data_IF_146484821878
#
_entry.id   IF_146484821878
#
_cell.length_a   1.000
_cell.length_b   1.000
_cell.length_c   1.000
_cell.angle_alpha   90.00
_cell.angle_beta   90.00
_cell.angle_gamma   90.00
#
_symmetry.space_group_name_H-M   'P 1'
#
loop_
_entity.id
_entity.type
_entity.pdbx_description
1 polymer ?
#
# COMPACT_ATOMS: atom_id res chain seq x y z
N UNK A 1 10.18 10.60 11.36
CA UNK A 1 10.71 8.93 12.08
C UNK A 1 9.46 8.13 11.50
N UNK A 2 9.66 7.77 10.24
CA UNK A 2 8.62 6.17 9.91
C UNK A 2 8.93 4.74 10.66
N UNK A 3 7.41 4.28 11.20
CA UNK A 3 7.81 3.45 12.16
C UNK A 3 7.16 2.41 10.46
N UNK A 4 8.09 1.66 9.74
CA UNK A 4 7.58 0.48 9.54
C UNK A 4 7.78 -0.56 10.56
N UNK A 5 6.40 -0.99 11.22
CA UNK A 5 6.43 -2.16 12.06
C UNK A 5 6.72 -3.63 10.54
N UNK A 6 7.42 -4.23 10.41
CA UNK A 6 7.74 -5.48 10.21
C UNK A 6 7.26 -6.67 11.00
N UNK A 7 6.38 -7.25 10.98
CA UNK A 7 5.87 -8.31 11.66
C UNK A 7 6.60 -9.51 10.95
N UNK A 8 7.79 -10.46 11.69
CA UNK A 8 8.39 -11.68 11.20
C UNK A 8 7.92 -12.65 12.09
N UNK A 9 7.40 -13.17 11.43
CA UNK A 9 7.42 -14.42 11.84
C UNK A 9 8.34 -16.01 11.50
N UNK A 10 8.86 -16.56 11.53
CA UNK A 10 10.37 -17.38 11.21
C UNK A 10 9.79 -18.62 10.86
N UNK A 11 9.64 -18.76 9.60
CA UNK A 11 9.37 -20.62 9.29
C UNK A 11 10.53 -20.66 8.17
N UNK A 12 11.46 -21.55 7.31
CA UNK A 12 12.50 -21.74 7.17
C UNK A 12 12.42 -21.99 4.86
N UNK A 13 13.49 -22.07 4.34
CA UNK A 13 13.46 -21.87 3.35
C UNK A 13 12.70 -23.13 2.30
N UNK A 14 12.03 -22.39 1.14
CA UNK A 14 11.98 -23.15 0.08
C UNK A 14 10.97 -21.81 -0.73
N UNK A 15 11.48 -21.59 -2.19
CA UNK A 15 11.07 -20.71 -2.89
C UNK A 15 9.72 -20.26 -3.47
N UNK A 16 9.12 -20.35 -2.36
CA UNK A 16 7.19 -20.30 -2.42
C UNK A 16 7.00 -18.33 -2.61
N UNK A 17 6.82 -17.90 -3.34
CA UNK A 17 6.26 -16.56 -3.16
C UNK A 17 5.53 -15.89 -1.98
N UNK A 18 5.75 -15.86 -0.80
CA UNK A 18 4.70 -15.64 0.03
C UNK A 18 3.81 -14.29 0.15
N UNK A 19 2.60 -14.62 0.00
CA UNK A 19 1.51 -13.31 -0.12
C UNK A 19 1.73 -13.04 1.33
N UNK A 20 1.93 -11.92 1.68
CA UNK A 20 2.43 -10.96 2.76
C UNK A 20 0.95 -9.43 2.53
N UNK A 21 0.39 -9.91 3.92
CA UNK A 21 -0.30 -8.30 4.21
C UNK A 21 0.40 -7.29 5.16
N UNK A 22 0.41 -6.39 4.12
CA UNK A 22 1.03 -5.08 4.80
C UNK A 22 0.28 -3.73 4.91
N UNK A 23 0.55 -3.31 6.11
CA UNK A 23 0.10 -2.03 6.04
C UNK A 23 0.78 -0.88 6.46
N UNK A 24 0.74 -0.15 5.37
CA UNK A 24 0.87 1.21 5.35
C UNK A 24 0.81 2.18 5.92
N UNK A 25 1.23 2.95 6.68
CA UNK A 25 0.73 4.03 7.58
C UNK A 25 1.41 5.53 6.91
N UNK A 26 0.13 6.33 6.21
CA UNK A 26 0.78 6.93 5.65
C UNK A 26 0.42 7.62 4.44
N UNK A 27 -0.16 7.75 3.35
CA UNK A 27 -0.22 8.07 1.88
C UNK A 27 0.44 9.37 1.27
N UNK A 28 1.63 9.57 1.84
CA UNK A 28 2.61 11.08 1.48
C UNK A 28 3.03 9.89 0.08
N UNK A 29 4.11 10.39 -0.29
CA UNK A 29 4.69 10.44 -1.30
C UNK A 29 5.74 8.67 -1.27
N UNK A 30 6.39 8.75 -0.31
CA UNK A 30 7.42 7.41 0.18
C UNK A 30 6.35 6.77 0.49
N UNK A 31 5.09 6.77 1.50
CA UNK A 31 4.00 5.88 1.86
C UNK A 31 3.30 5.10 0.13
N UNK A 32 3.32 5.68 -0.34
CA UNK A 32 2.13 5.55 -1.61
C UNK A 32 2.99 4.65 -2.48
N UNK A 33 4.28 5.70 -2.89
CA UNK A 33 5.39 4.90 -3.83
C UNK A 33 5.30 3.18 -3.21
N UNK A 34 5.64 3.12 -2.11
CA UNK A 34 6.29 1.62 -1.54
C UNK A 34 4.35 0.96 -1.72
N UNK A 35 3.79 1.65 -0.94
CA UNK A 35 1.55 1.02 -1.24
C UNK A 35 1.95 0.24 -2.60
N UNK A 36 2.08 0.98 -3.63
CA UNK A 36 1.88 0.66 -5.30
C UNK A 36 2.77 -0.51 -5.28
N UNK A 37 4.01 -0.27 -5.20
CA UNK A 37 5.51 -1.21 -5.46
C UNK A 37 4.66 -2.18 -4.85
N UNK A 38 4.65 -2.60 -3.94
CA UNK A 38 4.47 -3.69 -2.68
C UNK A 38 2.86 -4.71 -3.11
N UNK A 39 2.05 -3.55 -3.57
CA UNK A 39 0.45 -4.35 -3.58
C UNK A 39 0.52 -5.08 -5.55
N UNK A 40 1.66 -4.95 -6.33
CA UNK A 40 2.16 -5.75 -6.97
C UNK A 40 1.89 -7.33 -7.05
N UNK A 41 2.04 -7.81 -5.70
CA UNK A 41 2.48 -8.97 -5.55
C UNK A 41 2.00 -9.23 -3.94
N UNK A 42 1.52 -8.47 -3.21
CA UNK A 42 1.10 -8.47 -1.44
C UNK A 42 -0.40 -7.78 -1.62
N UNK A 43 -1.07 -8.11 -0.59
CA UNK A 43 -2.01 -7.63 -0.44
C UNK A 43 -1.61 -6.38 0.74
N UNK A 44 -2.11 -5.23 0.29
CA UNK A 44 -1.74 -3.95 0.91
C UNK A 44 -2.76 -3.21 1.36
N UNK A 45 -2.65 -2.88 2.76
CA UNK A 45 -3.15 -1.92 3.54
C UNK A 45 -3.02 -0.79 4.00
N UNK A 46 -3.25 0.61 2.64
CA UNK A 46 -2.64 2.24 3.43
C UNK A 46 -3.86 2.46 4.26
N UNK A 47 -2.97 3.30 5.01
CA UNK A 47 -3.70 4.11 6.44
C UNK A 47 -3.47 5.08 6.10
N UNK A 48 -4.62 5.97 6.14
CA UNK A 48 -4.27 7.75 6.33
C UNK A 48 -5.30 8.18 6.85
N UNK A 49 -4.84 9.56 7.68
CA UNK A 49 -6.06 10.03 8.26
C UNK A 49 -6.77 11.26 7.20
N UNK A 50 -6.67 11.41 5.76
CA UNK A 50 -7.67 12.27 5.42
C UNK A 50 -8.61 11.18 4.61
N UNK A 51 -9.95 11.52 4.28
CA UNK A 51 -10.69 10.37 3.96
C UNK A 51 -10.53 10.74 2.45
N UNK A 52 -10.35 12.44 1.81
CA UNK A 52 -10.21 12.25 0.77
C UNK A 52 -8.91 11.62 -0.16
N UNK A 53 -8.24 11.04 0.63
CA UNK A 53 -6.75 10.42 0.01
C UNK A 53 -7.52 9.30 -0.01
N UNK A 54 -7.91 8.70 1.25
CA UNK A 54 -8.64 7.14 1.01
C UNK A 54 -9.35 7.32 -0.32
N UNK A 55 -10.55 8.06 -0.29
CA UNK A 55 -11.26 7.91 -1.42
C UNK A 55 -10.70 8.01 -3.10
N UNK A 56 -9.80 8.55 -2.91
CA UNK A 56 -9.04 8.73 -4.29
C UNK A 56 -8.17 7.71 -4.38
N UNK A 57 -7.59 7.10 -3.38
CA UNK A 57 -6.63 5.59 -3.66
C UNK A 57 -7.62 4.66 -3.57
N UNK A 58 -8.91 4.66 -3.64
CA UNK A 58 -10.08 3.10 -3.79
C UNK A 58 -10.24 3.62 -4.89
N UNK A 59 -10.56 4.73 -5.18
CA UNK A 59 -10.79 5.11 -6.97
C UNK A 59 -9.86 4.95 -7.83
N UNK A 60 -8.55 4.30 -7.61
CA UNK A 60 -7.93 4.36 -8.26
C UNK A 60 -7.12 5.56 -8.84
N UNK A 61 -7.20 6.53 -8.02
CA UNK A 61 -6.56 7.87 -8.63
C UNK A 61 -5.41 8.48 -7.37
N UNK A 62 -4.85 8.96 -7.91
CA UNK A 62 -3.56 9.67 -7.38
C UNK A 62 -3.87 10.54 -6.59
N UNK A 63 -3.73 10.65 -4.94
CA UNK A 63 -3.58 11.92 -4.35
C UNK A 63 -2.61 12.69 -4.36
N UNK A 64 -1.27 11.99 -4.77
CA UNK A 64 -0.08 12.99 -5.17
C UNK A 64 0.07 13.29 -6.82
N UNK A 65 0.65 14.28 -7.29
CA UNK A 65 0.79 14.59 -8.54
C UNK A 65 2.11 13.55 -9.55
N UNK A 66 2.06 12.18 -9.56
CA UNK A 66 3.39 11.68 -10.07
C UNK A 66 2.89 10.49 -10.98
N UNK A 67 3.40 11.14 -11.81
CA UNK A 67 3.25 10.26 -13.50
C UNK A 67 3.32 8.59 -13.28
N UNK A 68 4.21 8.05 -11.99
CA UNK A 68 4.02 6.43 -12.27
C UNK A 68 3.25 5.88 -11.53
N UNK A 69 2.93 6.45 -10.32
CA UNK A 69 1.45 5.80 -9.54
C UNK A 69 0.52 6.12 -10.07
N UNK A 70 0.46 7.67 -10.42
CA UNK A 70 -1.15 7.91 -11.43
C UNK A 70 -1.14 6.39 -12.44
N UNK A 71 -0.09 6.13 -12.97
CA UNK A 71 -0.06 5.05 -14.51
C UNK A 71 -0.08 3.73 -13.30
N UNK A 72 0.08 3.25 -12.53
CA UNK A 72 0.25 2.02 -11.91
C UNK A 72 -1.07 1.88 -11.51
N UNK A 73 -1.66 2.33 -10.59
CA UNK A 73 -2.98 2.91 -10.21
C UNK A 73 -4.24 2.50 -11.09
N UNK A 74 -3.68 3.53 -12.32
CA UNK A 74 -5.09 3.22 -13.02
C UNK A 74 -4.74 2.19 -14.12
N UNK A 75 -4.03 1.64 -14.53
CA UNK A 75 -3.61 0.51 -15.51
C UNK A 75 -3.11 -0.88 -15.04
N UNK A 76 -2.80 -1.03 -13.69
CA UNK A 76 -2.41 -2.56 -12.98
C UNK A 76 -3.28 -3.00 -12.26
N UNK A 77 -3.74 -4.29 -12.00
CA UNK A 77 -4.24 -4.62 -10.69
C UNK A 77 -3.25 -4.79 -9.65
N UNK A 78 -3.69 -3.85 -8.83
CA UNK A 78 -2.81 -3.88 -7.68
C UNK A 78 -3.73 -4.17 -6.36
N UNK A 79 -3.41 -4.80 -5.70
CA UNK A 79 -3.95 -5.58 -4.39
C UNK A 79 -4.02 -4.35 -2.89
N UNK A 80 -4.12 -3.23 -3.55
CA UNK A 80 -4.13 -2.02 -2.87
C UNK A 80 -5.49 -1.78 -2.03
N UNK A 81 -5.67 -1.40 -1.23
CA UNK A 81 -7.29 -0.67 0.11
C UNK A 81 -6.48 0.63 0.82
N UNK A 82 -7.08 1.63 0.93
CA UNK A 82 -6.64 2.42 1.31
C UNK A 82 -7.94 2.57 2.96
N UNK A 83 -7.89 2.53 4.07
CA UNK A 83 -8.62 3.03 4.92
C UNK A 83 -7.83 4.15 6.08
N UNK A 84 -9.19 4.63 6.85
CA UNK A 84 -8.72 5.27 8.44
C UNK A 84 -8.59 4.57 9.59
N UNK A 85 -9.34 3.66 8.94
CA UNK A 85 -8.80 2.84 10.24
C UNK A 85 -7.82 2.19 11.15
N UNK A 86 -6.98 2.32 11.50
CA UNK A 86 -5.90 2.13 11.55
C UNK A 86 -5.54 0.16 12.70
N UNK A 87 -7.06 0.51 13.39
CA UNK A 87 -7.04 -1.47 13.68
C UNK A 87 -7.88 -2.10 12.81
N UNK A 88 -7.86 -1.91 12.26
CA UNK A 88 -8.65 -2.92 10.91
C UNK A 88 -7.85 -4.09 10.26
#
# INVERSE_FOLDING_TARGET
MCLLLFYKEKSEENKNMKNYKIAVAGTGYVGLSLSVLLAQHNQVMAVDIVQAKVDMINNHKSPIQDDYIEKYLAEKELNLTATLDAKA
#
